data_IF_800696396339
#
_entry.id   IF_800696396339
#
_cell.length_a   1.000
_cell.length_b   1.000
_cell.length_c   1.000
_cell.angle_alpha   90.00
_cell.angle_beta   90.00
_cell.angle_gamma   90.00
#
_symmetry.space_group_name_H-M   'P 1'
#
loop_
_entity.id
_entity.type
_entity.pdbx_description
1 polymer ?
#
# COMPACT_ATOMS: atom_id res chain seq x y z
N UNK A 1 6.50 27.89 6.74
CA UNK A 1 7.54 26.65 6.59
C UNK A 1 7.87 25.96 5.06
N UNK A 2 8.99 26.11 4.75
CA UNK A 2 9.83 25.53 3.82
C UNK A 2 9.15 24.37 3.20
N UNK A 3 8.62 23.95 2.14
CA UNK A 3 8.35 22.79 1.88
C UNK A 3 9.49 21.85 1.66
N UNK A 4 10.50 22.19 1.52
CA UNK A 4 11.49 21.26 1.93
C UNK A 4 12.24 20.19 3.17
N UNK A 5 11.69 20.81 4.45
CA UNK A 5 12.18 20.01 5.32
C UNK A 5 11.48 18.52 5.24
N UNK A 6 12.54 17.91 5.63
CA UNK A 6 12.70 16.09 5.29
C UNK A 6 13.36 15.89 7.10
N UNK A 7 12.50 16.19 8.38
CA UNK A 7 12.87 16.67 9.54
C UNK A 7 13.83 15.24 10.16
N UNK A 8 13.47 14.05 10.01
CA UNK A 8 13.76 12.81 10.28
C UNK A 8 14.71 11.97 8.96
N UNK A 9 15.07 12.42 8.23
CA UNK A 9 15.84 12.05 6.46
C UNK A 9 15.47 10.99 6.13
N UNK A 10 13.98 10.49 6.54
CA UNK A 10 13.86 9.39 5.97
C UNK A 10 13.35 9.47 4.12
N UNK A 11 13.28 10.63 3.82
CA UNK A 11 13.52 10.86 2.31
C UNK A 11 11.89 11.50 1.90
N UNK A 12 11.01 11.69 2.83
CA UNK A 12 9.98 11.90 2.77
C UNK A 12 9.72 13.51 3.51
N UNK A 13 9.53 14.39 2.62
CA UNK A 13 9.37 15.64 3.34
C UNK A 13 8.18 15.86 4.43
N UNK A 14 8.42 16.74 5.43
CA UNK A 14 7.01 16.60 6.61
C UNK A 14 6.02 17.22 5.98
N UNK A 15 5.81 17.86 4.99
CA UNK A 15 4.40 18.21 4.87
C UNK A 15 3.87 17.41 3.60
N UNK A 16 4.26 16.44 2.86
CA UNK A 16 3.98 15.02 2.30
C UNK A 16 3.81 13.90 3.66
N UNK A 17 3.73 14.36 4.76
CA UNK A 17 3.68 12.99 5.96
C UNK A 17 2.31 13.43 6.64
N UNK A 18 1.39 12.65 6.96
CA UNK A 18 0.32 12.41 7.97
C UNK A 18 0.63 12.35 9.57
N UNK A 19 1.03 13.22 9.97
CA UNK A 19 1.45 13.20 11.35
C UNK A 19 0.15 13.45 12.36
N UNK A 20 -1.10 13.96 12.13
CA UNK A 20 -1.88 13.52 13.14
C UNK A 20 -2.57 12.33 12.93
N UNK A 21 -3.06 12.17 14.48
CA UNK A 21 -3.67 10.39 14.48
C UNK A 21 -4.73 10.46 13.76
N UNK A 22 -5.54 11.54 13.53
CA UNK A 22 -6.62 11.81 12.86
C UNK A 22 -6.54 10.76 11.47
N UNK A 23 -6.05 12.21 10.39
CA UNK A 23 -5.49 11.65 9.13
C UNK A 23 -4.47 10.08 8.88
N UNK A 24 -3.78 9.76 9.73
CA UNK A 24 -3.38 8.44 9.70
C UNK A 24 -4.09 7.82 9.82
N UNK A 25 -5.08 7.49 10.82
CA UNK A 25 -6.63 6.51 11.09
C UNK A 25 -7.19 6.57 9.58
N UNK A 26 -7.72 7.80 8.95
CA UNK A 26 -8.82 7.54 8.13
C UNK A 26 -8.02 7.21 6.30
N UNK A 27 -6.49 7.81 6.49
CA UNK A 27 -5.82 7.27 5.06
C UNK A 27 -5.64 5.26 5.82
N UNK A 28 -5.52 5.17 6.59
CA UNK A 28 -5.51 3.18 6.97
C UNK A 28 -6.98 2.67 6.46
N UNK A 29 -8.15 3.14 7.24
CA UNK A 29 -9.57 3.10 7.15
C UNK A 29 -9.34 2.87 5.12
N UNK A 30 -9.49 4.01 4.99
CA UNK A 30 -9.40 4.50 2.60
C UNK A 30 -8.54 3.54 2.54
N UNK A 31 -7.06 3.50 2.12
CA UNK A 31 -6.45 2.38 1.92
C UNK A 31 -6.87 0.65 2.02
N UNK A 32 -7.12 0.73 2.87
CA UNK A 32 -7.61 -0.87 3.24
C UNK A 32 -8.75 -1.06 2.28
N UNK A 33 -9.95 -0.06 2.47
CA UNK A 33 -11.12 -0.47 1.85
C UNK A 33 -11.12 -0.34 0.56
N UNK A 34 -10.07 0.44 -0.20
CA UNK A 34 -10.06 0.51 -1.77
C UNK A 34 -9.35 -0.68 -2.31
N UNK A 35 -8.74 -1.31 -1.69
CA UNK A 35 -7.69 -2.60 -1.78
C UNK A 35 -8.42 -3.68 -1.25
N UNK A 36 -9.37 -3.74 -0.98
CA UNK A 36 -10.42 -4.76 -0.60
C UNK A 36 -11.60 -4.76 -1.70
N UNK A 37 -12.29 -3.49 -1.72
CA UNK A 37 -13.12 -3.09 -3.20
C UNK A 37 -12.38 -4.26 -4.63
N UNK A 38 -11.33 -3.84 -4.52
CA UNK A 38 -10.19 -4.40 -6.05
C UNK A 38 -10.72 -6.46 -5.90
N UNK A 39 -11.45 -6.64 -4.74
CA UNK A 39 -11.34 -8.25 -4.66
C UNK A 39 -12.75 -8.43 -5.41
N UNK A 40 -13.80 -7.57 -4.91
CA UNK A 40 -14.87 -8.11 -5.33
C UNK A 40 -15.47 -7.55 -7.38
N UNK A 41 -14.71 -6.41 -7.25
CA UNK A 41 -14.53 -5.49 -8.71
C UNK A 41 -13.38 -4.83 -8.74
N UNK A 42 -12.84 -4.94 -9.90
CA UNK A 42 -11.65 -3.84 -9.97
C UNK A 42 -11.81 -2.96 -10.65
N UNK A 43 -11.84 -1.62 -10.24
CA UNK A 43 -11.92 -0.86 -10.54
C UNK A 43 -11.46 -0.23 -12.14
N UNK A 44 -12.03 0.29 -12.80
CA UNK A 44 -12.45 0.74 -13.96
C UNK A 44 -11.22 2.15 -14.33
N UNK A 45 -10.74 2.40 -12.94
CA UNK A 45 -9.88 3.67 -12.50
C UNK A 45 -8.28 2.98 -12.03
N UNK A 46 -8.16 1.69 -11.81
CA UNK A 46 -6.95 0.89 -11.79
C UNK A 46 -6.39 0.64 -13.42
N UNK A 47 -5.80 0.91 -13.52
CA UNK A 47 -5.13 0.91 -15.19
C UNK A 47 -4.81 -0.54 -15.49
N UNK A 48 -5.18 -1.26 -16.26
CA UNK A 48 -4.84 -2.78 -16.49
C UNK A 48 -3.57 -3.16 -16.80
N UNK A 49 -2.95 -2.71 -17.38
CA UNK A 49 -1.67 -2.52 -17.45
C UNK A 49 -0.06 -2.47 -15.73
N UNK A 50 -0.97 -1.86 -14.84
CA UNK A 50 -0.20 -1.66 -13.24
C UNK A 50 -1.20 -2.66 -12.39
N UNK A 51 -1.92 -4.09 -13.24
CA UNK A 51 -2.36 -4.72 -12.37
C UNK A 51 -1.78 -5.72 -11.66
N UNK A 52 -0.78 -5.58 -10.83
CA UNK A 52 0.24 -6.44 -10.24
C UNK A 52 -0.11 -6.33 -8.08
N UNK A 53 0.90 -6.64 -7.97
CA UNK A 53 0.68 -6.90 -6.55
C UNK A 53 1.05 -5.35 -5.84
N UNK A 54 2.08 -4.78 -6.17
CA UNK A 54 2.52 -3.57 -5.71
C UNK A 54 1.56 -2.41 -6.71
N UNK A 55 1.34 -2.52 -7.47
CA UNK A 55 -0.15 -1.69 -8.47
C UNK A 55 -1.07 -2.09 -7.55
N UNK A 56 -1.59 -2.81 -6.89
CA UNK A 56 -2.88 -2.83 -5.66
C UNK A 56 -2.52 -1.28 -4.84
N UNK A 57 -1.31 -1.87 -4.57
CA UNK A 57 -0.66 -0.86 -3.28
C UNK A 57 -1.55 0.93 -3.93
N UNK A 58 0.04 0.60 -4.75
CA UNK A 58 -0.11 2.32 -5.74
C UNK A 58 -1.20 2.67 -5.64
N UNK A 59 -2.42 2.17 -6.72
CA UNK A 59 -3.98 2.84 -6.32
C UNK A 59 -4.57 2.38 -5.16
N UNK A 60 -4.33 1.96 -4.30
CA UNK A 60 -4.96 2.32 -3.37
C UNK A 60 -4.31 3.38 -2.46
N UNK A 61 -3.03 3.54 -2.63
CA UNK A 61 -2.56 4.51 -1.97
C UNK A 61 -2.88 5.86 -2.61
N UNK A 62 -3.21 6.01 -3.82
CA UNK A 62 -3.37 7.26 -4.77
C UNK A 62 -4.95 7.52 -4.36
N UNK A 63 -5.34 6.11 -4.44
CA UNK A 63 -7.18 7.01 -3.93
C UNK A 63 -7.28 7.24 -2.81
N UNK A 64 -6.53 6.26 -1.82
CA UNK A 64 -7.23 6.96 -0.60
C UNK A 64 -6.66 8.16 -0.44
N UNK A 65 -5.86 9.05 -0.89
CA UNK A 65 -5.20 10.75 -0.86
C UNK A 65 -6.03 11.37 -1.76
N UNK A 66 -7.02 11.08 -2.32
CA UNK A 66 -8.26 12.00 -3.00
C UNK A 66 -9.14 12.35 -2.40
N UNK A 67 -10.12 13.45 -2.49
CA UNK A 67 -11.54 13.87 -1.85
C UNK A 67 -12.08 12.91 -2.35
N UNK A 68 -12.55 11.98 -1.53
CA UNK A 68 -13.90 11.18 -1.29
C UNK A 68 -15.29 12.19 -1.90
N UNK A 69 -15.54 12.85 -2.69
CA UNK A 69 -17.11 13.33 -2.94
C UNK A 69 -17.65 12.36 -3.69
N UNK A 70 -18.75 13.20 -4.44
CA UNK A 70 -20.04 12.46 -4.94
C UNK A 70 -19.07 12.30 -6.45
N UNK A 71 -18.55 12.51 -7.00
CA UNK A 71 -17.93 12.46 -8.34
C UNK A 71 -16.58 11.45 -8.15
N UNK A 72 -16.02 11.53 -6.77
CA UNK A 72 -15.09 10.13 -7.16
C UNK A 72 -16.24 8.67 -6.84
N UNK A 73 -17.44 8.69 -6.21
CA UNK A 73 -17.56 7.61 -5.99
C UNK A 73 -18.62 6.73 -7.47
N UNK A 74 -18.86 8.46 -7.94
CA UNK A 74 -18.98 7.94 -9.17
C UNK A 74 -18.77 7.52 -10.35
N UNK A 75 -17.28 7.42 -10.43
CA UNK A 75 -15.73 6.86 -10.85
C UNK A 75 -15.31 5.76 -10.84
N UNK A 76 -15.56 5.64 -8.87
CA UNK A 76 -15.31 4.51 -8.80
C UNK A 76 -16.08 3.06 -8.85
N UNK A 77 -17.29 3.58 -9.18
CA UNK A 77 -18.23 2.63 -9.17
C UNK A 77 -19.15 1.94 -7.83
N UNK A 78 -20.06 1.35 -8.33
CA UNK A 78 -21.03 0.36 -7.28
C UNK A 78 -20.01 -0.30 -6.07
N UNK A 79 -20.52 -0.09 -5.25
CA UNK A 79 -20.38 -0.76 -3.79
C UNK A 79 -19.04 -0.14 -2.67
N UNK A 80 -18.73 1.44 -3.42
CA UNK A 80 -18.09 1.90 -2.16
C UNK A 80 -19.23 2.94 -1.68
N UNK A 81 -18.46 3.18 -0.49
CA UNK A 81 -19.11 3.79 0.90
C UNK A 81 -18.35 4.24 1.99
N UNK A 82 -18.39 5.70 2.40
CA UNK A 82 -18.03 6.72 3.11
C UNK A 82 -17.40 5.84 4.22
N UNK A 83 -15.95 5.21 4.38
CA UNK A 83 -15.64 4.56 5.42
C UNK A 83 -15.26 5.45 6.34
N UNK A 84 -14.47 6.51 6.11
CA UNK A 84 -14.08 7.29 6.99
C UNK A 84 -14.26 8.57 6.39
N UNK A 85 -13.52 9.84 7.48
CA UNK A 85 -13.65 11.19 6.85
C UNK A 85 -12.24 11.43 6.04
N UNK A 86 -12.34 11.90 5.18
CA UNK A 86 -10.88 12.10 3.76
C UNK A 86 -9.69 12.92 5.09
N UNK A 87 -8.63 12.40 4.33
CA UNK A 87 -7.23 13.07 4.97
C UNK A 87 -7.60 14.59 4.93
N UNK A 88 -7.29 15.30 5.79
CA UNK A 88 -7.52 17.09 5.62
C UNK A 88 -5.68 17.59 5.64
N UNK A 89 -4.73 16.59 5.88
CA UNK A 89 -3.39 17.12 5.66
C UNK A 89 -3.71 17.64 4.54
N UNK A 90 -3.53 16.90 3.26
CA UNK A 90 -3.41 17.30 1.72
C UNK A 90 -4.35 16.05 1.34
N UNK A 91 -4.41 16.60 0.17
CA UNK A 91 -5.32 15.64 -1.14
C UNK A 91 -3.73 15.33 -2.31
N UNK A 92 -4.32 14.02 -2.66
CA UNK A 92 -3.24 13.95 -4.17
C UNK A 92 -2.83 15.01 -4.93
N UNK A 93 -3.95 15.79 -4.95
CA UNK A 93 -3.68 17.17 -5.89
C UNK A 93 -2.89 18.52 -5.12
N UNK A 94 -2.94 17.96 -3.82
CA UNK A 94 -2.46 19.22 -3.29
C UNK A 94 -1.16 18.84 -2.50
N UNK A 95 -0.74 17.53 -2.57
CA UNK A 95 0.16 17.35 -1.92
C UNK A 95 1.27 17.47 -2.24
N UNK A 96 2.82 18.08 -1.74
CA UNK A 96 3.90 18.66 -2.48
C UNK A 96 4.18 17.54 -3.21
N UNK A 97 4.40 16.34 -3.20
CA UNK A 97 5.01 15.71 -4.70
C UNK A 97 4.22 15.43 -5.62
N UNK A 98 3.17 15.92 -5.55
CA UNK A 98 2.37 15.69 -6.52
C UNK A 98 1.92 13.65 -6.73
N UNK A 99 1.65 13.68 -8.05
CA UNK A 99 1.85 12.16 -8.43
C UNK A 99 2.59 11.53 -8.61
N UNK A 100 4.19 11.87 -7.95
CA UNK A 100 5.70 11.20 -7.75
C UNK A 100 5.78 10.59 -6.67
N UNK A 101 4.43 10.00 -5.50
CA UNK A 101 4.64 9.70 -4.03
C UNK A 101 5.54 8.94 -3.88
N UNK A 102 6.56 8.35 -4.93
CA UNK A 102 7.21 6.97 -4.61
C UNK A 102 8.60 8.08 -4.88
N UNK A 103 9.73 7.20 -3.86
CA UNK A 103 11.16 7.02 -3.69
C UNK A 103 11.57 6.25 -4.07
N UNK A 104 12.50 6.54 -5.53
CA UNK A 104 13.57 5.16 -6.17
C UNK A 104 14.93 5.44 -5.31
N UNK A 105 14.94 5.92 -4.78
CA UNK A 105 16.62 5.67 -4.06
C UNK A 105 16.90 6.23 -2.86
N UNK A 106 17.57 6.13 -2.16
CA UNK A 106 17.66 6.52 -0.54
C UNK A 106 18.46 7.88 -0.39
N UNK A 107 18.19 8.24 0.77
CA UNK A 107 18.70 9.95 1.59
C UNK A 107 17.52 11.14 1.76
N UNK A 108 17.91 11.86 2.45
CA UNK A 108 17.11 13.02 2.70
C UNK A 108 16.36 13.70 1.73
N UNK A 109 14.92 14.04 1.89
CA UNK A 109 14.55 14.65 0.95
C UNK A 109 15.20 16.08 0.12
N UNK A 110 15.31 16.19 -0.51
CA UNK A 110 16.06 17.30 -1.75
C UNK A 110 15.03 18.02 -2.38
N UNK A 111 14.25 19.24 -2.80
CA UNK A 111 13.85 19.18 -3.69
C UNK A 111 14.13 19.57 -4.98
N UNK A 112 15.46 19.22 -5.43
CA UNK A 112 15.73 18.77 -6.77
C UNK A 112 15.56 17.09 -7.56
N UNK A 113 14.67 16.62 -5.69
CA UNK A 113 14.05 14.96 -6.01
C UNK A 113 12.85 14.98 -6.72
N UNK A 114 12.14 16.25 -6.68
CA UNK A 114 10.80 16.74 -7.30
C UNK A 114 11.44 16.69 -9.14
N UNK A 115 12.88 16.33 -9.48
CA UNK A 115 12.76 17.10 -11.25
C UNK A 115 13.97 15.45 -11.51
N UNK A 116 14.89 15.05 -10.68
CA UNK A 116 15.34 14.26 -11.01
C UNK A 116 15.82 13.01 -11.30
N UNK A 117 14.65 12.38 -11.03
CA UNK A 117 13.83 11.22 -10.66
C UNK A 117 14.17 10.14 -9.65
N UNK A 118 14.63 10.69 -8.48
CA UNK A 118 14.23 10.05 -7.20
C UNK A 118 12.86 9.98 -6.50
N UNK A 119 12.19 10.85 -7.07
CA UNK A 119 10.30 10.60 -7.19
C UNK A 119 9.88 10.19 -8.35
N UNK A 120 9.26 8.89 -8.20
CA UNK A 120 8.47 8.66 -9.43
C UNK A 120 6.58 8.35 -9.17
N UNK A 121 5.91 8.47 -10.12
CA UNK A 121 4.89 7.76 -9.87
C UNK A 121 4.45 6.55 -9.83
N UNK A 122 5.52 6.06 -9.98
CA UNK A 122 5.55 4.16 -10.09
C UNK A 122 6.40 3.47 -9.26
N UNK A 123 6.44 2.57 -8.37
CA UNK A 123 6.87 1.95 -7.62
C UNK A 123 6.78 0.33 -7.87
N UNK A 124 7.42 -0.44 -7.78
CA UNK A 124 7.72 -2.22 -7.77
C UNK A 124 7.55 -2.39 -6.56
N UNK A 125 7.86 -3.74 -5.97
CA UNK A 125 7.05 -4.22 -4.48
C UNK A 125 8.93 -3.86 -3.95
N UNK A 126 9.79 -3.94 -4.20
CA UNK A 126 11.52 -3.84 -4.34
C UNK A 126 11.29 -2.30 -3.63
N UNK A 127 11.03 -1.21 -4.63
CA UNK A 127 11.18 0.00 -4.40
C UNK A 127 10.43 0.72 -3.51
N UNK A 128 8.91 -0.36 -3.38
CA UNK A 128 8.14 0.40 -2.19
C UNK A 128 8.77 0.13 -0.74
N UNK A 129 9.15 -1.31 -0.83
CA UNK A 129 9.54 -1.87 0.85
C UNK A 129 10.83 -1.11 0.86
N UNK A 130 11.76 -0.98 0.35
CA UNK A 130 13.26 0.31 0.06
C UNK A 130 13.20 1.23 0.19
N UNK A 131 12.65 1.60 0.09
CA UNK A 131 12.25 3.45 0.17
C UNK A 131 11.69 3.91 0.08
N UNK A 132 10.34 3.29 0.25
CA UNK A 132 8.73 3.62 1.19
C UNK A 132 7.92 3.06 2.15
N UNK A 133 8.49 2.29 2.80
CA UNK A 133 8.78 1.69 3.84
C UNK A 133 9.54 1.80 5.17
N UNK A 134 9.23 1.63 6.39
CA UNK A 134 9.89 1.05 7.42
C UNK A 134 9.54 0.03 8.26
N UNK A 135 10.54 -1.01 8.25
CA UNK A 135 10.08 -1.85 9.29
C UNK A 135 9.38 -2.20 10.42
N UNK A 136 8.47 -2.68 10.03
CA UNK A 136 7.56 -2.68 11.83
C UNK A 136 7.43 -4.07 12.55
N UNK A 137 7.63 -5.61 12.35
CA UNK A 137 8.03 -6.67 12.65
C UNK A 137 7.37 -7.78 12.17
N UNK A 138 8.41 -9.24 12.32
CA UNK A 138 7.50 -10.15 11.67
C UNK A 138 6.42 -10.99 12.31
N UNK A 139 6.19 -10.18 13.98
CA UNK A 139 5.36 -10.51 14.23
C UNK A 139 4.07 -10.07 14.18
N UNK A 140 2.63 -10.85 13.71
CA UNK A 140 1.42 -10.45 12.99
C UNK A 140 1.19 -9.23 14.54
N UNK A 141 1.14 -9.44 15.75
CA UNK A 141 0.55 -8.81 16.85
C UNK A 141 0.73 -7.15 16.67
N UNK A 142 2.10 -7.16 16.12
CA UNK A 142 2.30 -5.30 15.73
C UNK A 142 1.91 -4.88 13.97
N UNK A 143 1.16 -5.58 13.89
CA UNK A 143 1.22 -5.23 12.83
C UNK A 143 -0.09 -4.25 12.66
N UNK A 144 -0.90 -2.69 11.86
CA UNK A 144 -1.66 -2.51 12.33
C UNK A 144 -2.39 -2.42 10.70
N UNK A 145 -3.81 -2.14 10.55
CA UNK A 145 -4.47 -1.79 9.29
C UNK A 145 -3.57 -0.54 8.12
N UNK A 146 -3.40 -1.24 7.07
CA UNK A 146 -2.80 -0.64 6.12
C UNK A 146 -1.52 -0.68 6.05
N UNK A 147 -0.81 -1.44 6.74
CA UNK A 147 0.81 -2.29 7.00
C UNK A 147 1.07 -3.02 5.48
N UNK A 148 1.92 -3.49 5.18
CA UNK A 148 2.21 -4.14 3.84
C UNK A 148 3.11 -5.27 4.37
N UNK A 149 2.59 -6.49 3.97
CA UNK A 149 3.76 -7.61 3.93
C UNK A 149 4.17 -7.95 2.72
N UNK A 150 5.60 -7.88 3.02
CA UNK A 150 6.67 -8.58 2.03
C UNK A 150 7.19 -9.82 2.17
N UNK A 151 7.36 -10.40 0.88
CA UNK A 151 8.01 -11.56 0.58
C UNK A 151 9.41 -11.56 -0.60
N UNK A 152 10.45 -12.37 -0.33
CA UNK A 152 10.73 -12.05 -0.91
C UNK A 152 11.58 -14.25 -1.89
N UNK A 153 11.47 -14.03 -3.29
CA UNK A 153 11.37 -15.26 -4.03
C UNK A 153 12.69 -15.02 -4.32
N UNK A 154 13.90 -15.45 -4.34
CA UNK A 154 14.91 -15.44 -5.12
C UNK A 154 15.09 -16.54 -6.41
N UNK A 155 14.28 -17.72 -6.15
CA UNK A 155 14.21 -18.34 -7.71
C UNK A 155 13.30 -17.40 -9.01
N UNK A 156 12.76 -16.06 -8.58
CA UNK A 156 11.92 -15.55 -9.25
C UNK A 156 12.84 -14.52 -10.16
N UNK A 157 13.47 -14.77 -10.92
CA UNK A 157 14.82 -13.60 -11.78
C UNK A 157 14.31 -12.14 -11.67
N UNK A 158 12.80 -12.02 -12.73
CA UNK A 158 12.76 -10.77 -13.35
C UNK A 158 11.76 -9.69 -11.67
N UNK A 159 11.20 -10.49 -10.97
CA UNK A 159 10.33 -9.37 -10.03
C UNK A 159 10.56 -10.39 -8.75
N UNK A 160 11.55 -10.55 -8.06
CA UNK A 160 11.58 -11.60 -6.61
C UNK A 160 10.88 -11.23 -5.52
N UNK A 161 10.31 -9.52 -5.50
CA UNK A 161 9.29 -9.07 -4.19
C UNK A 161 8.33 -9.11 -4.67
N UNK A 162 7.27 -9.74 -3.44
CA UNK A 162 5.81 -9.36 -3.37
C UNK A 162 4.93 -8.81 -2.32
N UNK A 163 4.38 -8.18 -2.21
CA UNK A 163 3.60 -7.82 -1.58
C UNK A 163 2.01 -7.70 -1.68
N UNK A 164 1.46 -7.71 -0.01
CA UNK A 164 0.26 -8.09 0.10
C UNK A 164 -0.06 -6.68 1.39
N UNK A 165 -1.27 -6.34 1.24
CA UNK A 165 -2.14 -5.70 2.38
C UNK A 165 -2.57 -6.11 3.34
N UNK A 166 -2.40 -5.39 4.46
CA UNK A 166 -3.04 -6.10 5.85
C UNK A 166 -4.33 -5.64 5.55
N UNK A 167 -5.54 -5.64 6.10
CA UNK A 167 -6.62 -4.86 6.28
C UNK A 167 -6.79 -4.92 7.52
N UNK A 168 -6.56 -5.80 8.42
CA UNK A 168 -7.10 -5.88 9.28
C UNK A 168 -8.46 -7.29 9.30
N UNK A 169 -9.50 -6.37 10.18
CA UNK A 169 -11.32 -6.56 10.08
C UNK A 169 -11.46 -6.06 8.14
N UNK A 170 -12.14 -6.98 7.86
CA UNK A 170 -12.78 -6.30 6.45
C UNK A 170 -13.54 -5.79 6.76
N UNK A 171 -14.42 -4.54 6.15
CA UNK A 171 -15.43 -4.30 5.26
C UNK A 171 -16.40 -4.88 5.42
N UNK A 172 -16.64 -5.57 4.21
CA UNK A 172 -17.45 -7.08 4.11
C UNK A 172 -17.07 -8.16 4.47
N UNK A 173 -18.20 -8.61 4.69
CA UNK A 173 -18.05 -10.81 5.01
C UNK A 173 -16.91 -10.61 5.95
N UNK A 174 -17.02 -9.42 7.05
CA UNK A 174 -15.98 -10.02 8.06
C UNK A 174 -16.98 -10.54 9.32
N UNK A 175 -17.16 -12.07 9.44
CA UNK A 175 -17.63 -12.52 10.72
C UNK A 175 -16.60 -13.11 11.33
N UNK A 176 -16.24 -11.87 12.58
CA UNK A 176 -15.18 -11.82 13.87
C UNK A 176 -14.21 -11.16 13.65
N UNK A 177 -13.25 -10.49 14.51
CA UNK A 177 -12.27 -10.08 14.62
C UNK A 177 -11.00 -10.79 13.83
N UNK A 178 -11.15 -11.38 12.55
CA UNK A 178 -9.36 -11.67 11.66
C UNK A 178 -9.19 -11.62 11.38
N UNK A 179 -7.42 -11.23 11.22
CA UNK A 179 -6.86 -10.18 10.43
C UNK A 179 -6.71 -10.79 9.24
N UNK A 180 -7.00 -9.86 8.14
CA UNK A 180 -7.29 -10.69 6.51
C UNK A 180 -6.37 -9.39 6.34
N UNK A 181 -6.01 -10.33 4.91
CA UNK A 181 -4.90 -9.26 3.78
C UNK A 181 -5.51 -9.88 2.32
N UNK A 182 -4.88 -8.51 1.72
CA UNK A 182 -5.64 -8.58 0.32
C UNK A 182 -4.31 -8.11 -0.66
N UNK A 183 -3.81 -9.04 -2.07
CA UNK A 183 -3.25 -9.12 -2.92
C UNK A 183 -3.57 -9.58 -4.24
N UNK A 184 -2.87 -9.06 -5.06
CA UNK A 184 -2.82 -9.47 -6.87
C UNK A 184 -1.78 -10.40 -6.33
N UNK A 185 -2.20 -11.53 -7.34
CA UNK A 185 -1.21 -12.51 -7.43
C UNK A 185 -0.12 -12.79 -8.61
N UNK A 186 -0.13 -11.17 -9.13
CA UNK A 186 1.47 -10.93 -10.17
C UNK A 186 0.17 -11.44 -11.30
N UNK A 187 1.21 -10.81 -12.43
CA UNK A 187 0.32 -11.40 -13.98
C UNK A 187 1.80 -12.17 -14.82
N UNK A 188 0.53 -12.94 -15.83
CA UNK A 188 2.13 -13.34 -16.73
C UNK A 188 2.13 -13.14 -17.95
N UNK A 189 2.66 -13.79 -18.66
CA UNK A 189 2.02 -13.85 -20.68
C UNK A 189 0.67 -14.17 -20.58
N UNK A 190 0.38 -15.21 -19.67
CA UNK A 190 -0.67 -16.33 -20.23
C UNK A 190 -1.38 -16.08 -18.95
N UNK A 191 -1.44 -15.45 -18.02
CA UNK A 191 -2.61 -14.94 -16.91
C UNK A 191 -2.23 -13.67 -16.77
N UNK A 192 -3.44 -13.18 -16.75
CA UNK A 192 -3.64 -11.51 -15.79
C UNK A 192 -3.43 -11.49 -14.23
N UNK A 193 -3.45 -12.48 -13.68
CA UNK A 193 -4.05 -12.45 -12.26
C UNK A 193 -4.88 -12.47 -11.61
N UNK A 194 -5.67 -12.42 -10.42
CA UNK A 194 -6.17 -11.98 -9.85
C UNK A 194 -5.66 -11.74 -8.14
N UNK A 195 -6.88 -10.54 -7.61
CA UNK A 195 -6.85 -9.66 -6.65
C UNK A 195 -7.55 -11.22 -5.60
N UNK A 196 -6.82 -11.33 -4.36
CA UNK A 196 -7.13 -11.96 -3.37
C UNK A 196 -7.70 -11.56 -2.23
N UNK A 197 -8.54 -12.11 -1.56
CA UNK A 197 -9.01 -11.84 -0.19
C UNK A 197 -8.65 -12.98 1.07
N UNK A 198 -7.93 -12.95 1.76
CA UNK A 198 -7.87 -14.46 2.42
C UNK A 198 -7.36 -13.98 3.98
N UNK A 199 -7.58 -14.57 4.73
CA UNK A 199 -7.01 -14.55 6.17
C UNK A 199 -5.86 -15.19 6.28
N UNK A 200 -5.22 -14.34 6.92
CA UNK A 200 -3.47 -14.39 7.76
C UNK A 200 -3.44 -16.35 8.38
N UNK A 201 -4.99 -16.50 9.09
CA UNK A 201 -4.41 -18.11 9.62
C UNK A 201 -4.90 -18.59 8.24
N UNK A 202 -5.70 -18.49 7.10
CA UNK A 202 -5.44 -19.74 6.27
C UNK A 202 -4.34 -19.48 5.37
N UNK A 203 -3.34 -18.89 5.46
CA UNK A 203 -1.94 -18.12 4.91
C UNK A 203 -0.57 -18.93 5.88
N UNK A 204 -1.29 -18.84 6.89
CA UNK A 204 -0.08 -19.67 8.09
C UNK A 204 0.18 -21.49 7.77
N UNK A 205 -1.11 -21.89 7.33
CA UNK A 205 -0.88 -23.25 6.89
C UNK A 205 -1.49 -23.09 4.87
N UNK A 206 -0.10 -21.93 4.49
CA UNK A 206 -0.08 -22.41 2.77
C UNK A 206 0.50 -23.51 2.59
N UNK A 207 -0.24 -24.46 1.60
CA UNK A 207 0.77 -25.58 1.09
C UNK A 207 2.18 -25.32 0.74
N UNK A 208 2.36 -24.25 0.29
CA UNK A 208 3.81 -23.81 -0.21
C UNK A 208 4.06 -23.34 0.82
N UNK A 209 4.90 -23.83 1.55
CA UNK A 209 5.52 -23.13 2.94
C UNK A 209 6.16 -21.31 2.59
N UNK A 210 6.80 -21.45 1.26
CA UNK A 210 7.46 -19.51 1.11
C UNK A 210 6.60 -18.69 1.06
N UNK A 211 5.02 -18.88 1.17
CA UNK A 211 4.24 -18.08 1.16
C UNK A 211 3.83 -17.61 2.64
N UNK A 212 3.69 -18.63 3.60
CA UNK A 212 3.29 -18.72 4.95
C UNK A 212 3.85 -17.37 5.73
N UNK A 213 2.77 -16.24 6.16
CA UNK A 213 3.97 -15.10 6.47
C UNK A 213 3.84 -14.93 8.34
N UNK A 214 5.18 -15.80 8.60
CA UNK A 214 5.29 -16.85 10.05
C UNK A 214 6.91 -16.29 10.13
N UNK A 215 6.97 -16.04 11.52
CA UNK A 215 8.50 -15.44 11.88
C UNK A 215 9.05 -16.69 11.27
N UNK A 216 9.64 -17.89 10.72
CA UNK A 216 10.23 -18.84 10.65
C UNK A 216 10.56 -19.25 9.02
N UNK A 217 9.35 -18.49 8.33
CA UNK A 217 9.59 -18.66 7.23
C UNK A 217 10.27 -17.10 6.58
N UNK A 218 12.43 -17.97 5.91
CA UNK A 218 13.01 -16.92 5.75
C UNK A 218 12.47 -15.98 4.44
N UNK A 219 11.60 -16.57 3.67
CA UNK A 219 10.85 -15.50 2.34
C UNK A 219 9.74 -14.54 2.82
N UNK A 220 9.42 -14.69 4.37
CA UNK A 220 8.94 -13.92 5.01
C UNK A 220 9.17 -12.71 5.40
N UNK A 221 9.25 -11.46 4.74
CA UNK A 221 10.46 -10.62 5.29
C UNK A 221 9.50 -9.72 6.61
N UNK A 222 8.80 -9.67 6.68
CA UNK A 222 8.13 -8.86 7.42
C UNK A 222 6.63 -8.42 7.53
N UNK A 223 6.14 -7.12 8.12
CA UNK A 223 5.61 -6.10 8.34
C UNK A 223 6.21 -4.49 8.22
N UNK A 224 5.13 -4.25 7.14
CA UNK A 224 6.32 -2.68 6.72
C UNK A 224 5.32 -1.44 6.82
N UNK A 225 5.68 -0.35 7.57
CA UNK A 225 4.47 0.59 6.90
C UNK A 225 4.78 1.90 6.19
N UNK A 226 3.95 2.50 5.30
CA UNK A 226 4.43 3.54 4.70
C UNK A 226 4.86 4.44 5.46
N UNK A 227 6.06 5.01 4.96
CA UNK A 227 6.48 6.44 5.76
C UNK A 227 5.90 7.52 5.20
N UNK A 228 4.93 7.61 4.55
CA UNK A 228 3.94 8.74 4.80
C UNK A 228 2.74 8.78 6.10
N UNK A 229 2.86 7.85 6.56
CA UNK A 229 2.31 7.65 7.83
C UNK A 229 3.13 7.89 9.45
N UNK A 230 4.00 8.50 8.80
CA UNK A 230 5.00 9.14 9.71
C UNK A 230 5.76 8.81 11.07
#
# INVERSE_FOLDING_TARGET
MDASVDSDGDGIPDKAELRSFDDRQNFRRWFAAIAEMQFYQASAEWNAEQRDCAGLARFALREALRKHDRSWFQRMGAGYEAVAPDVRAFTLETNPLGEKLFRTDFGAFQESDLTNGKLSEFADARTLKNFNCVFVSRNRGRAERGDLLFFHQPWVQKFPYHVMLFIGEPLRDGEGAADWVVYHTGSSPSDEGAVKKVRLAVLDHHPDKRWRPVESNPNFLGYYRLKLLG
#
